data_IF_521192442254
#
_entry.id   IF_521192442254
#
_cell.length_a   1.000
_cell.length_b   1.000
_cell.length_c   1.000
_cell.angle_alpha   90.00
_cell.angle_beta   90.00
_cell.angle_gamma   90.00
#
_symmetry.space_group_name_H-M   'P 1'
#
loop_
_entity.id
_entity.type
_entity.pdbx_description
1 polymer ?
#
# COMPACT_ATOMS: atom_id res chain seq x y z
N UNK A 1 -16.93 8.28 -20.88
CA UNK A 1 -17.26 7.60 -19.89
C UNK A 1 -16.04 7.39 -18.95
N UNK A 2 -15.65 7.69 -17.64
CA UNK A 2 -14.15 7.42 -17.23
C UNK A 2 -14.35 5.70 -16.86
N UNK A 3 -12.70 5.23 -16.90
CA UNK A 3 -12.67 4.05 -16.98
C UNK A 3 -12.83 3.46 -15.10
N UNK A 4 -13.09 2.77 -14.71
CA UNK A 4 -13.33 2.33 -13.27
C UNK A 4 -11.50 2.98 -12.63
N UNK A 5 -11.35 3.44 -11.45
CA UNK A 5 -10.24 3.83 -11.26
C UNK A 5 -9.62 2.25 -10.38
N UNK A 6 -9.95 1.63 -9.87
CA UNK A 6 -10.27 -0.09 -9.26
C UNK A 6 -9.76 -0.55 -10.76
N UNK A 7 -8.50 -1.34 -9.90
CA UNK A 7 -8.41 -2.91 -10.69
C UNK A 7 -8.02 -3.81 -9.71
N UNK A 8 -8.56 -5.31 -9.84
CA UNK A 8 -8.31 -6.23 -8.93
C UNK A 8 -6.70 -6.91 -8.96
N UNK A 9 -5.84 -6.38 -8.05
CA UNK A 9 -4.27 -7.33 -8.09
C UNK A 9 -4.21 -8.51 -7.01
N UNK A 10 -5.71 -8.61 -6.60
CA UNK A 10 -5.32 -9.94 -5.63
C UNK A 10 -4.30 -10.60 -4.81
N UNK A 11 -4.14 -9.40 -4.03
CA UNK A 11 -2.85 -9.39 -2.96
C UNK A 11 -1.66 -9.70 -3.54
N UNK A 12 -1.39 -10.29 -4.70
CA UNK A 12 -0.16 -10.96 -5.20
C UNK A 12 0.62 -10.15 -5.98
N UNK A 13 1.94 -10.69 -6.24
CA UNK A 13 2.86 -9.95 -7.14
C UNK A 13 2.21 -10.01 -8.85
N UNK A 14 1.89 -11.06 -9.32
CA UNK A 14 1.62 -11.34 -10.40
C UNK A 14 0.34 -10.68 -10.76
N UNK A 15 -0.42 -10.87 -9.48
CA UNK A 15 -2.08 -9.63 -10.05
C UNK A 15 -1.57 -8.31 -10.08
N UNK A 16 -0.88 -7.55 -8.87
CA UNK A 16 -0.51 -6.56 -9.15
C UNK A 16 0.19 -5.93 -10.58
N UNK A 17 1.39 -7.07 -10.74
CA UNK A 17 2.00 -6.56 -12.50
C UNK A 17 0.77 -6.92 -13.52
N UNK A 18 -0.16 -7.52 -13.39
CA UNK A 18 -1.46 -7.42 -14.67
C UNK A 18 -1.78 -6.43 -14.33
N UNK A 19 -2.80 -6.27 -12.99
CA UNK A 19 -3.43 -4.56 -12.58
C UNK A 19 -2.32 -3.50 -13.02
N UNK A 20 -1.53 -3.84 -13.20
CA UNK A 20 -0.24 -2.33 -13.56
C UNK A 20 -0.26 -2.04 -14.98
N UNK A 21 0.22 -3.48 -15.43
CA UNK A 21 -0.20 -3.09 -17.16
C UNK A 21 -1.89 -2.86 -17.59
N UNK A 22 -2.49 -3.58 -17.13
CA UNK A 22 -4.10 -2.64 -17.44
C UNK A 22 -4.05 -1.27 -17.13
N UNK A 23 -3.51 -0.74 -16.54
CA UNK A 23 -3.73 0.70 -16.05
C UNK A 23 -2.96 1.67 -16.86
N UNK A 24 -1.57 0.84 -16.80
CA UNK A 24 -0.53 1.72 -17.96
C UNK A 24 -1.07 1.90 -19.27
N UNK A 25 -1.69 0.69 -19.95
CA UNK A 25 -2.22 0.48 -21.19
C UNK A 25 -3.71 1.22 -21.65
N UNK A 26 -4.29 2.10 -20.48
CA UNK A 26 -5.52 2.77 -20.70
C UNK A 26 -5.17 3.94 -21.75
N UNK A 27 -6.17 4.21 -22.84
CA UNK A 27 -6.34 5.63 -23.51
C UNK A 27 -5.87 6.55 -22.45
N UNK A 28 -5.76 6.97 -21.54
CA UNK A 28 -5.38 7.84 -20.29
C UNK A 28 -5.14 7.28 -19.50
N UNK A 29 -4.15 7.04 -18.62
CA UNK A 29 -3.20 5.94 -18.24
C UNK A 29 -2.91 6.56 -17.02
N UNK A 30 -3.53 6.45 -15.69
CA UNK A 30 -3.78 7.63 -14.70
C UNK A 30 -2.24 8.11 -14.08
N UNK A 31 -2.25 9.38 -13.72
CA UNK A 31 -1.01 10.67 -12.94
C UNK A 31 -0.59 9.34 -11.73
N UNK A 32 -1.42 9.03 -10.90
CA UNK A 32 -1.18 8.02 -9.75
C UNK A 32 -1.36 7.30 -9.57
N UNK A 33 -0.85 6.31 -8.48
CA UNK A 33 -1.48 5.01 -8.27
C UNK A 33 -1.35 4.43 -6.85
N UNK A 34 -2.19 4.42 -6.17
CA UNK A 34 -2.41 3.90 -4.57
C UNK A 34 -2.06 2.11 -5.03
N UNK A 35 -1.16 1.44 -4.05
CA UNK A 35 -1.12 -0.12 -4.21
C UNK A 35 -1.39 -0.67 -3.47
N UNK A 36 -2.52 -1.56 -2.84
CA UNK A 36 -3.13 -2.03 -2.14
C UNK A 36 -2.80 -2.99 -0.77
N UNK A 37 -1.16 -3.02 -1.28
CA UNK A 37 -0.63 -3.77 -0.48
C UNK A 37 1.33 -3.96 -1.10
N UNK A 38 2.11 -4.01 0.03
CA UNK A 38 3.44 -4.93 -0.25
C UNK A 38 3.51 -5.51 -1.78
N UNK A 39 3.12 -6.61 -1.78
CA UNK A 39 3.33 -7.86 -3.33
C UNK A 39 2.61 -7.21 -4.68
N UNK A 40 1.42 -6.21 -4.30
CA UNK A 40 1.02 -5.73 -5.43
C UNK A 40 1.82 -4.50 -5.78
N UNK A 41 2.44 -3.76 -4.80
CA UNK A 41 3.50 -2.59 -5.06
C UNK A 41 4.70 -3.10 -5.76
N UNK A 42 5.09 -4.52 -5.50
CA UNK A 42 6.41 -5.02 -5.88
C UNK A 42 5.86 -5.57 -7.20
N UNK A 43 4.74 -6.04 -7.35
CA UNK A 43 4.44 -6.30 -9.06
C UNK A 43 4.10 -5.07 -10.05
N UNK A 44 3.62 -3.86 -8.89
CA UNK A 44 3.59 -2.39 -10.39
C UNK A 44 5.18 -2.12 -10.22
N UNK A 45 5.72 -2.18 -9.54
CA UNK A 45 7.11 -1.67 -10.16
C UNK A 45 7.87 -2.56 -11.43
N UNK A 46 7.63 -3.64 -11.04
CA UNK A 46 8.09 -4.55 -12.28
C UNK A 46 7.19 -4.21 -13.54
N UNK A 47 6.34 -4.04 -13.96
CA UNK A 47 5.51 -3.30 -14.48
C UNK A 47 5.66 -1.96 -15.16
N UNK A 48 6.17 -1.07 -14.36
CA UNK A 48 6.90 0.05 -14.83
C UNK A 48 8.30 -0.19 -15.50
N UNK A 49 8.69 -1.11 -14.69
CA UNK A 49 10.19 -1.43 -15.28
C UNK A 49 9.82 -2.45 -17.07
N UNK A 50 8.71 -2.85 -16.88
CA UNK A 50 9.19 -3.48 -18.43
C UNK A 50 8.02 -2.95 -19.46
N UNK A 51 7.44 -1.93 -18.88
CA UNK A 51 6.90 -0.75 -19.79
C UNK A 51 7.76 0.55 -20.05
N UNK A 52 8.55 0.61 -19.51
CA UNK A 52 10.11 1.95 -19.50
C UNK A 52 9.60 3.08 -18.55
N UNK A 53 8.44 3.09 -17.92
CA UNK A 53 7.67 4.05 -17.55
C UNK A 53 9.05 4.37 -16.03
N UNK A 54 8.91 5.81 -15.76
CA UNK A 54 9.63 6.02 -14.90
C UNK A 54 8.60 6.40 -13.60
N UNK A 55 8.75 5.94 -12.47
CA UNK A 55 8.30 6.71 -11.04
C UNK A 55 9.46 7.71 -10.42
N UNK A 56 8.95 8.77 -10.13
CA UNK A 56 7.67 9.83 -10.16
C UNK A 56 7.61 10.77 -11.15
N UNK A 57 8.48 10.58 -12.35
CA UNK A 57 8.25 11.19 -13.57
C UNK A 57 7.43 11.21 -14.38
N UNK A 58 7.07 9.84 -14.72
CA UNK A 58 5.63 9.98 -15.79
C UNK A 58 4.07 9.50 -15.04
N UNK A 59 4.81 8.68 -13.56
CA UNK A 59 3.86 8.20 -12.74
C UNK A 59 3.82 8.29 -11.34
N UNK A 60 3.27 8.58 -10.34
CA UNK A 60 3.70 9.17 -8.87
C UNK A 60 2.67 7.67 -8.53
N UNK A 61 3.59 6.82 -7.03
CA UNK A 61 3.12 5.80 -6.59
C UNK A 61 2.86 5.95 -5.15
N UNK A 62 2.04 5.28 -4.29
CA UNK A 62 2.12 5.08 -3.20
C UNK A 62 1.74 3.49 -2.72
N UNK A 63 2.49 3.47 -1.94
CA UNK A 63 2.42 2.04 -0.95
C UNK A 63 1.10 1.99 0.02
N UNK A 64 0.10 0.95 0.44
CA UNK A 64 0.08 0.60 1.65
C UNK A 64 0.71 -0.85 1.94
N UNK A 65 1.11 -0.62 3.49
CA UNK A 65 1.94 -0.86 4.14
C UNK A 65 3.11 -0.92 3.73
N UNK A 66 4.09 0.38 4.80
CA UNK A 66 5.66 0.62 4.60
C UNK A 66 6.27 -1.07 4.04
N UNK A 67 7.46 -0.88 3.65
CA UNK A 67 7.87 -2.15 3.21
C UNK A 67 9.57 -1.69 3.79
N UNK A 68 9.83 -2.50 4.77
CA UNK A 68 11.16 -2.90 5.60
C UNK A 68 12.40 -2.24 4.81
N UNK A 69 12.33 -2.38 3.75
CA UNK A 69 13.76 -2.40 2.62
C UNK A 69 13.26 -1.17 1.60
N UNK A 70 12.04 -0.10 1.57
CA UNK A 70 12.01 0.85 1.02
C UNK A 70 12.71 1.63 1.04
N UNK A 71 13.54 1.96 1.85
CA UNK A 71 14.74 2.86 1.98
C UNK A 71 15.60 2.27 1.07
N UNK A 72 16.30 1.18 1.08
CA UNK A 72 17.25 0.55 0.69
C UNK A 72 17.24 1.08 -0.84
N UNK A 73 15.91 1.38 -1.62
CA UNK A 73 15.91 1.22 -2.96
C UNK A 73 16.33 2.69 -3.58
N UNK A 74 17.11 2.50 -4.73
CA UNK A 74 17.53 4.19 -5.12
C UNK A 74 15.78 4.83 -4.84
N UNK A 75 15.07 4.52 -5.75
CA UNK A 75 13.49 4.78 -5.58
C UNK A 75 12.99 4.64 -4.41
N UNK A 76 12.81 5.79 -2.85
CA UNK A 76 12.05 5.59 -1.99
C UNK A 76 11.00 5.35 -2.16
N UNK A 77 9.89 4.65 -1.57
CA UNK A 77 8.55 3.94 -1.90
C UNK A 77 7.74 5.27 -0.35
N UNK A 78 7.04 5.96 -1.30
CA UNK A 78 5.95 6.47 -0.17
C UNK A 78 5.24 5.66 0.55
N UNK A 79 4.79 5.46 1.17
CA UNK A 79 4.09 4.32 2.02
C UNK A 79 3.18 5.07 3.22
N UNK A 80 1.85 4.25 3.19
CA UNK A 80 0.65 4.35 4.19
C UNK A 80 1.46 3.66 5.38
N UNK A 81 1.93 3.94 6.28
CA UNK A 81 2.57 3.55 7.28
C UNK A 81 1.15 2.83 8.18
N UNK A 82 0.73 1.34 8.66
CA UNK A 82 -0.02 1.27 9.85
C UNK A 82 0.82 0.73 10.93
N UNK A 83 0.73 1.11 12.36
CA UNK A 83 1.21 1.48 13.34
C UNK A 83 0.89 -0.69 13.98
N UNK A 84 1.55 -1.35 13.17
CA UNK A 84 1.78 -2.81 13.20
C UNK A 84 1.81 -3.26 15.14
N UNK A 85 3.14 -2.55 15.65
CA UNK A 85 3.10 -2.99 16.26
C UNK A 85 2.35 -2.85 17.37
N UNK A 86 1.53 -1.31 17.61
CA UNK A 86 0.86 -1.26 18.02
C UNK A 86 -0.55 -1.78 18.43
N UNK A 87 -1.14 -2.63 16.71
CA UNK A 87 -2.05 -2.93 16.63
C UNK A 87 -1.84 -4.38 17.20
N UNK A 88 -0.81 -4.86 17.10
CA UNK A 88 -0.55 -6.43 17.93
C UNK A 88 -0.44 -6.36 19.67
N UNK A 89 0.25 -5.15 20.02
CA UNK A 89 0.04 -4.66 21.53
C UNK A 89 -1.10 -4.34 21.98
N UNK A 90 -1.73 -3.84 21.75
CA UNK A 90 -3.59 -3.22 21.69
C UNK A 90 -4.37 -4.67 21.82
N UNK A 91 -4.14 -5.19 20.65
CA UNK A 91 -5.33 -6.86 20.67
C UNK A 91 -4.66 -7.79 21.72
N UNK A 92 -3.74 -7.93 22.23
CA UNK A 92 -2.90 -8.95 23.09
C UNK A 92 -3.69 -8.43 24.63
N UNK A 93 -3.62 -7.17 24.66
CA UNK A 93 -4.00 -6.49 26.01
C UNK A 93 -5.08 -6.55 25.81
N UNK A 94 -6.67 -6.45 25.16
CA UNK A 94 -8.26 -6.15 24.98
C UNK A 94 -8.28 -7.49 25.43
N UNK A 95 -7.11 -9.00 24.49
CA UNK A 95 -7.40 -10.14 24.97
C UNK A 95 -7.87 -10.63 26.65
N UNK A 96 -6.75 -10.26 26.92
CA UNK A 96 -5.86 -10.68 28.11
C UNK A 96 -7.10 -10.15 28.99
N UNK A 97 -7.54 -8.43 29.11
CA UNK A 97 -8.24 -7.92 29.93
C UNK A 97 -10.09 -8.41 29.80
N UNK A 98 -10.68 -9.49 28.50
CA UNK A 98 -11.70 -10.30 28.43
C UNK A 98 -11.49 -11.72 28.81
N UNK A 99 -10.28 -11.70 29.26
CA UNK A 99 -9.96 -12.98 30.07
C UNK A 99 -10.47 -12.88 31.45
N UNK A 100 -9.60 -12.07 31.79
CA UNK A 100 -9.63 -11.59 33.24
C UNK A 100 -11.27 -11.37 33.94
N UNK A 101 -11.87 -10.50 32.58
CA UNK A 101 -13.22 -9.79 33.18
C UNK A 101 -14.14 -10.38 31.96
N UNK A 102 -14.73 -12.03 31.98
CA UNK A 102 -15.76 -12.40 30.99
C UNK A 102 -17.08 -11.03 30.95
N UNK A 103 -17.35 -10.74 31.61
CA UNK A 103 -18.65 -9.67 31.85
C UNK A 103 -18.13 -8.62 31.00
N UNK A 104 -17.15 -8.01 30.58
CA UNK A 104 -17.24 -6.60 30.17
C UNK A 104 -17.84 -6.76 28.68
N UNK A 105 -17.97 -5.31 27.96
CA UNK A 105 -18.32 -5.22 27.18
C UNK A 105 -17.26 -5.19 25.90
N UNK A 106 -17.76 -5.48 24.94
CA UNK A 106 -16.93 -5.10 23.80
C UNK A 106 -16.57 -4.08 23.06
N UNK A 107 -15.33 -4.38 22.54
CA UNK A 107 -14.05 -2.85 22.44
C UNK A 107 -13.94 -2.91 21.34
N UNK A 108 -13.84 -1.65 20.22
CA UNK A 108 -13.47 -1.18 19.00
C UNK A 108 -12.48 -0.05 19.24
N UNK A 109 -11.27 -0.39 19.11
CA UNK A 109 -9.69 0.69 18.78
C UNK A 109 -9.77 0.68 17.82
N UNK A 110 -9.61 1.29 17.22
CA UNK A 110 -8.81 2.32 16.05
C UNK A 110 -7.68 3.14 16.35
N UNK A 111 -6.54 3.01 15.94
CA UNK A 111 -5.34 3.14 15.29
C UNK A 111 -4.95 4.06 14.15
N UNK A 112 -4.81 4.87 14.10
CA UNK A 112 -4.49 5.68 13.10
C UNK A 112 -2.50 5.71 12.28
N UNK A 113 -3.19 5.52 10.96
CA UNK A 113 -1.94 5.06 9.76
C UNK A 113 -1.33 6.51 9.91
N UNK A 114 -0.26 6.78 9.21
CA UNK A 114 0.97 7.74 9.35
C UNK A 114 1.23 7.86 7.70
N UNK A 115 1.36 8.53 6.92
CA UNK A 115 2.49 8.25 5.69
C UNK A 115 3.73 8.80 5.40
N UNK A 116 4.40 7.99 5.69
CA UNK A 116 5.54 7.93 5.45
C UNK A 116 6.44 8.48 3.54
N UNK A 117 6.69 9.95 4.09
CA UNK A 117 7.32 10.10 2.46
C UNK A 117 8.03 10.11 2.33
N UNK A 118 8.31 9.52 0.83
CA UNK A 118 9.49 9.17 0.13
C UNK A 118 9.40 9.83 -1.32
N UNK A 119 10.38 9.52 -2.25
CA UNK A 119 10.58 10.04 -3.95
C UNK A 119 8.85 9.28 -4.60
N UNK A 120 8.75 8.28 -4.25
CA UNK A 120 7.86 7.49 -5.38
C UNK A 120 6.25 8.14 -5.88
N UNK A 121 6.37 9.06 -4.69
CA UNK A 121 4.76 10.00 -5.27
C UNK A 121 4.91 11.47 -6.20
N UNK A 122 6.35 11.81 -6.09
CA UNK A 122 6.62 13.02 -6.74
C UNK A 122 6.03 14.42 -5.47
N UNK A 123 5.60 14.39 -4.38
CA UNK A 123 5.07 15.17 -3.80
C UNK A 123 6.04 15.62 -2.88
N UNK A 124 5.91 17.00 -2.91
CA UNK A 124 7.14 18.03 -2.45
C UNK A 124 7.24 17.76 -0.69
#
# INVERSE_FOLDING_TARGET
MHEDPIVDGRSTVEGGRRAALQLLRRKNPPAGVLCGNNNMTLGFMEALKVEGVRAPGDIGFVSFDDLEWSELMELGVTAVSQPFHAIGSRAVKMALDRIADPGRPPRTLRLDCYIEHRSSCGCP
#
